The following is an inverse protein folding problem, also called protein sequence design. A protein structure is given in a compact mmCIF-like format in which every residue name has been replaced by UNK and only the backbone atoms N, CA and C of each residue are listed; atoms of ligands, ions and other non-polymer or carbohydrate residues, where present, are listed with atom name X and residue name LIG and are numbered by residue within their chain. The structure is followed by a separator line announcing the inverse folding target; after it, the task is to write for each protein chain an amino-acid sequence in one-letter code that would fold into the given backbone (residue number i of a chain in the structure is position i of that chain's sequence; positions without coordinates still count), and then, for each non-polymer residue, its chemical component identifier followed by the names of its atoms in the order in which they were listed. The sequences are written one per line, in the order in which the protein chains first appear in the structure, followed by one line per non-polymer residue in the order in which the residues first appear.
data_IF_326673842854
#
_entry.id   IF_326673842854
#
_cell.length_a   1.000
_cell.length_b   1.000
_cell.length_c   1.000
_cell.angle_alpha   90.00
_cell.angle_beta   90.00
_cell.angle_gamma   90.00
#
_symmetry.space_group_name_H-M   'P 1'
#
loop_
_entity.id
_entity.type
_entity.pdbx_description
1 polymer ?
#
# COMPACT_ATOMS: atom_id res chain seq x y z
N UNK A 1 18.23 29.81 7.57
CA UNK A 1 16.62 29.17 6.91
C UNK A 1 16.63 28.27 5.49
N UNK A 2 16.87 28.67 4.35
CA UNK A 2 16.71 27.83 2.94
C UNK A 2 17.02 26.64 3.64
N UNK A 3 18.00 26.35 4.34
CA UNK A 3 18.53 24.90 3.75
C UNK A 3 17.48 23.71 4.03
N UNK A 4 16.60 23.85 5.19
CA UNK A 4 15.60 22.95 5.54
C UNK A 4 14.43 23.11 4.19
N UNK A 5 14.03 24.48 3.80
CA UNK A 5 13.66 23.96 2.34
C UNK A 5 13.71 23.37 1.39
N UNK A 6 15.25 23.93 1.18
CA UNK A 6 15.95 23.31 0.06
C UNK A 6 16.18 21.56 -0.19
N UNK A 7 16.42 21.20 0.99
CA UNK A 7 16.27 19.73 1.45
C UNK A 7 14.59 19.28 1.32
N UNK A 8 13.20 19.69 1.62
CA UNK A 8 12.35 19.20 1.60
C UNK A 8 12.14 18.80 -0.19
N UNK A 9 12.13 20.41 -0.92
CA UNK A 9 12.38 20.77 -2.30
C UNK A 9 12.81 19.04 -3.00
N UNK A 10 14.35 19.07 -2.48
CA UNK A 10 14.70 18.04 -3.33
C UNK A 10 14.30 16.87 -3.03
N UNK A 11 14.15 16.53 -1.62
CA UNK A 11 13.03 14.88 -1.15
C UNK A 11 12.00 14.72 -2.18
N UNK A 12 11.20 15.83 -2.11
CA UNK A 12 9.82 15.99 -2.88
C UNK A 12 9.99 15.51 -4.06
N UNK A 13 11.40 15.80 -4.89
CA UNK A 13 11.62 15.44 -6.18
C UNK A 13 12.00 14.07 -6.61
N UNK A 14 12.30 13.10 -5.47
CA UNK A 14 13.03 11.95 -5.17
C UNK A 14 12.20 10.57 -5.66
N UNK A 15 12.82 9.97 -6.95
CA UNK A 15 12.35 9.17 -7.76
C UNK A 15 12.98 7.76 -7.36
N UNK A 16 12.40 6.82 -6.76
CA UNK A 16 12.88 5.22 -6.67
C UNK A 16 12.46 4.49 -7.64
N UNK A 17 13.76 3.64 -7.80
CA UNK A 17 13.51 2.49 -9.15
C UNK A 17 12.07 1.54 -8.71
N UNK A 18 11.51 1.00 -9.42
CA UNK A 18 10.01 0.67 -8.84
C UNK A 18 11.06 -1.13 -8.44
N UNK A 19 11.66 -1.71 -9.45
CA UNK A 19 12.81 -3.24 -8.48
C UNK A 19 12.97 -2.85 -7.31
N UNK A 20 14.04 -1.71 -6.94
CA UNK A 20 14.65 -1.99 -5.24
C UNK A 20 13.31 -1.27 -4.65
N UNK A 21 12.51 -0.62 -4.55
CA UNK A 21 11.39 -0.41 -4.34
C UNK A 21 10.45 -1.80 -3.65
N UNK A 22 9.86 -2.30 -4.55
CA UNK A 22 9.36 -3.98 -4.38
C UNK A 22 10.60 -4.92 -3.74
N UNK A 23 11.63 -4.92 -3.93
CA UNK A 23 12.66 -6.01 -3.54
C UNK A 23 12.68 -5.50 -1.95
N UNK A 24 12.61 -4.23 -1.59
CA UNK A 24 12.98 -4.13 -0.12
C UNK A 24 11.87 -4.08 0.73
N UNK A 25 10.66 -3.46 0.05
CA UNK A 25 9.58 -3.43 1.08
C UNK A 25 8.98 -4.46 0.93
N UNK A 26 8.74 -5.73 0.05
CA UNK A 26 8.71 -7.19 0.00
C UNK A 26 9.66 -7.99 1.66
N UNK A 27 10.57 -7.46 1.31
CA UNK A 27 11.49 -8.25 2.20
C UNK A 27 10.89 -7.58 3.94
N UNK A 28 10.76 -6.65 3.99
CA UNK A 28 10.58 -5.87 5.45
C UNK A 28 9.24 -6.59 5.65
N UNK A 29 8.09 -6.56 4.68
CA UNK A 29 7.35 -7.32 5.03
C UNK A 29 6.98 -8.78 5.44
N UNK A 30 7.37 -9.30 4.87
CA UNK A 30 7.94 -10.69 5.09
C UNK A 30 8.47 -10.94 6.45
N UNK A 31 9.55 -10.19 6.51
CA UNK A 31 10.35 -10.05 8.26
C UNK A 31 9.60 -10.25 9.32
N UNK A 32 8.73 -8.82 9.15
CA UNK A 32 7.97 -8.57 9.63
C UNK A 32 6.29 -8.31 9.68
N UNK A 33 5.90 -9.71 9.84
CA UNK A 33 3.98 -9.48 8.83
C UNK A 33 3.25 -8.10 9.44
N UNK A 34 2.34 -7.66 9.07
CA UNK A 34 1.42 -6.69 9.70
C UNK A 34 0.82 -7.86 10.65
N UNK A 35 0.26 -7.36 12.03
CA UNK A 35 -1.01 -7.96 12.59
C UNK A 35 -2.45 -7.77 12.32
N UNK A 36 -3.14 -8.42 11.55
CA UNK A 36 -4.25 -8.45 11.41
C UNK A 36 -5.22 -9.76 12.51
N UNK A 37 -6.63 -9.06 11.87
CA UNK A 37 -7.53 -9.63 12.66
C UNK A 37 -7.80 -11.39 11.64
N UNK A 38 -8.06 -12.37 12.56
CA UNK A 38 -8.08 -13.75 11.76
C UNK A 38 -9.06 -13.44 10.51
N UNK A 39 -8.55 -13.92 9.72
CA UNK A 39 -9.40 -14.19 7.98
C UNK A 39 -9.37 -12.52 7.41
N UNK A 40 -8.82 -11.33 7.90
CA UNK A 40 -8.82 -10.16 6.95
C UNK A 40 -7.62 -9.66 6.82
N UNK A 41 -6.32 -10.28 6.72
CA UNK A 41 -5.42 -10.27 5.93
C UNK A 41 -4.83 -9.78 4.87
N UNK A 42 -4.41 -8.17 4.81
CA UNK A 42 -4.70 -7.28 3.74
C UNK A 42 -2.39 -7.79 3.19
N UNK A 43 -2.14 -8.42 2.02
CA UNK A 43 -1.49 -8.82 1.48
C UNK A 43 -0.93 -7.84 0.48
N UNK A 44 0.05 -7.41 0.32
CA UNK A 44 0.71 -6.27 -0.48
C UNK A 44 1.41 -7.07 -1.74
N UNK A 45 1.03 -7.07 -2.43
CA UNK A 45 1.53 -7.09 -4.24
C UNK A 45 2.61 -7.08 -4.71
N UNK A 46 2.39 -5.69 -5.11
CA UNK A 46 3.19 -4.68 -5.83
C UNK A 46 3.41 -3.08 -5.06
N UNK A 47 4.28 -2.64 -5.22
CA UNK A 47 3.66 -1.03 -5.27
C UNK A 47 4.71 -0.46 -6.51
N UNK A 48 4.62 1.00 -6.28
CA UNK A 48 5.08 1.86 -7.60
C UNK A 48 4.87 2.99 -6.85
N UNK A 49 5.72 4.10 -7.42
CA UNK A 49 6.19 5.53 -7.20
C UNK A 49 5.57 6.05 -8.97
N UNK A 50 3.87 6.58 -8.66
CA UNK A 50 3.85 7.10 -9.72
C UNK A 50 3.75 8.37 -9.98
N UNK A 51 3.94 9.77 -8.52
CA UNK A 51 4.45 11.19 -9.48
C UNK A 51 5.45 11.42 -8.06
N UNK A 52 5.92 12.72 -8.71
CA UNK A 52 7.13 13.38 -7.98
C UNK A 52 6.47 14.63 -7.84
N UNK A 53 6.91 15.79 -6.74
CA UNK A 53 6.62 16.94 -6.30
C UNK A 53 5.02 16.56 -5.35
N UNK A 54 5.04 15.07 -4.87
CA UNK A 54 3.85 14.82 -3.76
C UNK A 54 4.22 13.50 -3.25
N UNK A 55 5.80 13.26 -3.81
CA UNK A 55 5.43 11.46 -3.98
C UNK A 55 4.60 10.82 -3.55
N UNK A 56 3.94 9.95 -4.77
CA UNK A 56 2.62 9.43 -4.76
C UNK A 56 3.13 7.97 -4.75
N UNK A 57 2.31 7.35 -4.11
CA UNK A 57 2.99 5.62 -4.23
C UNK A 57 1.29 5.03 -4.34
N UNK A 58 1.31 4.10 -5.21
CA UNK A 58 0.17 3.09 -5.19
C UNK A 58 0.61 1.82 -5.00
N UNK A 59 0.09 1.45 -4.46
CA UNK A 59 0.30 0.21 -3.32
C UNK A 59 -0.99 -1.21 -3.91
N UNK A 60 -0.65 -1.62 -4.41
CA UNK A 60 -1.77 -3.10 -5.14
C UNK A 60 -1.64 -3.99 -3.89
N UNK A 61 -2.95 -4.32 -3.56
CA UNK A 61 -3.47 -5.11 -2.45
C UNK A 61 -4.51 -6.50 -2.49
N UNK A 62 -4.66 -7.42 -2.33
CA UNK A 62 -5.75 -8.33 -3.05
C UNK A 62 -7.02 -8.04 -2.21
N UNK A 63 -6.77 -7.16 -1.11
CA UNK A 63 -7.99 -6.38 -0.96
C UNK A 63 -8.04 -4.95 -0.45
N UNK A 64 -8.12 -3.78 -1.06
CA UNK A 64 -8.31 -2.45 -0.52
C UNK A 64 -8.85 -2.31 0.85
N UNK A 65 -9.74 -2.57 0.57
CA UNK A 65 -10.98 -2.75 2.05
C UNK A 65 -9.90 -3.34 3.39
N UNK A 66 -9.47 -4.18 3.36
CA UNK A 66 -8.56 -4.57 4.10
C UNK A 66 -7.28 -3.71 4.42
N UNK A 67 -7.18 -2.74 3.91
CA UNK A 67 -5.54 -1.91 4.01
C UNK A 67 -6.28 -0.72 4.94
N UNK A 68 -6.28 -1.53 6.27
CA UNK A 68 -6.29 0.16 7.48
C UNK A 68 -5.30 1.00 8.06
N UNK A 69 -5.35 1.75 8.38
CA UNK A 69 -4.74 2.89 8.74
C UNK A 69 -3.25 2.13 9.56
N UNK A 70 -3.30 1.27 10.34
CA UNK A 70 -2.06 0.59 10.86
C UNK A 70 -0.98 0.30 9.62
N UNK A 71 -2.05 -0.93 8.70
CA UNK A 71 -1.02 -0.96 7.27
C UNK A 71 -0.81 0.29 6.66
N UNK A 72 -1.37 1.27 6.21
CA UNK A 72 -0.78 2.25 5.47
C UNK A 72 0.31 3.15 6.35
N UNK A 73 0.61 3.12 7.86
CA UNK A 73 0.93 3.95 8.29
C UNK A 73 2.25 2.75 8.51
N UNK A 74 2.40 1.79 8.24
CA UNK A 74 3.62 0.76 8.11
C UNK A 74 3.87 0.78 6.78
N UNK A 75 3.49 0.51 5.79
CA UNK A 75 4.03 1.55 4.62
C UNK A 75 4.75 2.65 4.46
N UNK A 76 4.40 3.60 4.54
CA UNK A 76 4.60 5.00 5.29
C UNK A 76 5.89 5.05 5.96
N UNK A 77 6.03 4.45 7.23
CA UNK A 77 7.61 4.17 7.75
C UNK A 77 8.33 3.33 7.35
N UNK A 78 8.04 2.45 6.27
CA UNK A 78 9.14 1.36 5.54
C UNK A 78 9.74 2.20 4.39
N UNK A 79 9.13 2.41 3.85
CA UNK A 79 9.29 3.99 2.85
C UNK A 79 10.79 5.33 3.59
N UNK A 80 9.94 5.86 4.54
CA UNK A 80 10.44 6.84 5.12
C UNK A 80 12.04 6.32 5.74
N UNK A 81 11.78 4.96 6.43
CA UNK A 81 13.13 4.23 6.95
C UNK A 81 14.17 4.03 5.72
N UNK A 82 13.72 3.28 4.60
CA UNK A 82 15.08 2.81 3.58
C UNK A 82 15.20 4.10 2.49
N UNK A 83 14.17 5.21 1.99
CA UNK A 83 14.30 6.29 1.31
C UNK A 83 14.28 7.41 1.45
N UNK A 84 13.65 7.74 3.05
CA UNK A 84 14.23 8.99 3.50
C UNK A 84 13.08 10.28 3.62
N UNK A 85 12.72 11.12 2.34
CA UNK A 85 11.38 12.22 2.98
C UNK A 85 11.01 12.94 3.94
N UNK A 86 12.60 13.33 4.20
CA UNK A 86 12.41 14.27 5.61
C UNK A 86 11.45 14.91 4.79
N UNK A 87 10.99 15.65 5.85
CA UNK A 87 9.90 17.09 5.44
C UNK A 87 9.19 16.74 4.61
N UNK A 88 8.82 15.51 3.86
CA UNK A 88 7.88 15.27 2.89
C UNK A 88 7.00 15.06 2.97
N UNK A 89 5.42 15.10 2.41
CA UNK A 89 4.52 14.21 2.92
C UNK A 89 4.33 13.29 2.02
N UNK A 90 3.93 11.62 1.72
CA UNK A 90 3.98 10.87 1.56
C UNK A 90 2.25 10.83 1.10
N UNK A 91 1.96 10.48 -0.04
CA UNK A 91 0.92 10.25 -1.00
C UNK A 91 0.55 8.80 -1.00
N UNK A 92 -0.19 7.72 -0.12
CA UNK A 92 0.06 6.41 -0.47
C UNK A 92 -1.82 5.96 -0.85
N UNK A 93 -2.11 5.19 -1.96
CA UNK A 93 -3.22 4.87 -2.10
C UNK A 93 -3.21 3.90 -3.02
N UNK A 94 -3.84 2.53 -2.22
CA UNK A 94 -4.36 1.40 -2.41
C UNK A 94 -5.16 1.13 -3.49
N UNK A 95 -5.12 0.03 -4.32
CA UNK A 95 -6.09 -0.73 -5.17
C UNK A 95 -5.59 -2.15 -5.01
N UNK A 96 -6.77 -2.31 -5.36
CA UNK A 96 -7.28 -4.08 -5.32
C UNK A 96 -6.85 -4.27 -7.15
N UNK A 97 -5.81 -5.74 -7.06
CA UNK A 97 -5.76 -6.41 -8.17
C UNK A 97 -7.07 -6.80 -8.77
N UNK A 98 -7.41 -6.23 -10.62
CA UNK A 98 -8.40 -6.46 -10.83
C UNK A 98 -8.80 -8.21 -10.79
N UNK A 99 -10.26 -8.00 -10.48
CA UNK A 99 -11.09 -8.96 -10.25
C UNK A 99 -11.35 -9.64 -9.12
N UNK A 100 -10.26 -9.30 -8.13
CA UNK A 100 -10.61 -9.63 -6.22
C UNK A 100 -10.83 -8.40 -5.32
N UNK A 101 -10.86 -7.41 -6.09
CA UNK A 101 -11.96 -6.03 -5.29
C UNK A 101 -13.29 -5.71 -5.48
N UNK A 102 -13.87 -6.95 -6.06
CA UNK A 102 -15.84 -6.67 -5.94
C UNK A 102 -15.92 -7.77 -4.62
N UNK A 103 -17.17 -7.81 -3.91
CA UNK A 103 -17.36 -8.46 -2.65
C UNK A 103 -17.47 -9.37 -3.20
N UNK A 104 -17.11 -10.58 -2.47
CA UNK A 104 -17.70 -11.76 -2.21
C UNK A 104 -19.02 -11.74 -1.43
N UNK A 105 -19.47 -11.28 -0.86
CA UNK A 105 -21.18 -10.27 -0.53
C UNK A 105 -22.15 -10.70 -1.82
N UNK A 106 -21.65 -10.70 -2.75
CA UNK A 106 -23.05 -10.40 -3.86
C UNK A 106 -22.63 -12.06 -4.29
N UNK A 107 -21.82 -12.26 -4.85
CA UNK A 107 -21.27 -13.77 -4.92
C UNK A 107 -21.64 -15.20 -3.60
N UNK A 108 -21.73 -14.68 -2.41
CA UNK A 108 -21.89 -15.61 -1.27
C UNK A 108 -23.80 -14.98 -1.30
N UNK A 109 -24.03 -14.17 -1.33
CA UNK A 109 -25.58 -13.99 -1.10
C UNK A 109 -26.28 -14.77 -2.48
N UNK A 110 -26.08 -14.77 -4.10
CA UNK A 110 -25.68 -15.50 -5.02
C UNK A 110 -25.91 -16.84 -5.03
N UNK A 111 -24.90 -17.57 -3.82
CA UNK A 111 -24.53 -18.68 -4.11
C UNK A 111 -25.39 -19.52 -2.87
N UNK A 112 -26.32 -18.31 -1.84
CA UNK A 112 -26.88 -18.84 -0.81
C UNK A 112 -28.48 -19.16 -1.32
N UNK A 113 -28.58 -18.37 -2.26
CA UNK A 113 -30.56 -18.46 -2.68
C UNK A 113 -29.93 -19.36 -3.58
N UNK A 114 -29.15 -19.58 -4.32
CA UNK A 114 -29.18 -20.55 -5.52
C UNK A 114 -29.23 -22.11 -4.37
N UNK A 115 -29.10 -22.14 -3.67
CA UNK A 115 -28.97 -23.80 -2.54
C UNK A 115 -30.45 -23.79 -1.75
N UNK A 116 -31.57 -22.92 -2.49
CA UNK A 116 -32.95 -23.01 -1.50
C UNK A 116 -33.95 -23.82 -2.27
N UNK A 117 -33.07 -23.74 -3.93
CA UNK A 117 -34.22 -23.74 -4.82
C UNK A 117 -34.42 -25.32 -5.30
N UNK A 118 -33.94 -26.40 -4.32
CA UNK A 118 -34.43 -27.63 -4.37
C UNK A 118 -34.91 -28.60 -3.37
#
# INVERSE_FOLDING_TARGET
MMKMVTLANTEMKKRINTNELNSIISKEFFSRPPRFSKNKICKLLYITQTDIDAPTFIVFVNHKDRANFAFKKRIDNSIRKHFGYIATPLVIRFRSEKGKGKDNKAYREAKKNKQLDV
#
